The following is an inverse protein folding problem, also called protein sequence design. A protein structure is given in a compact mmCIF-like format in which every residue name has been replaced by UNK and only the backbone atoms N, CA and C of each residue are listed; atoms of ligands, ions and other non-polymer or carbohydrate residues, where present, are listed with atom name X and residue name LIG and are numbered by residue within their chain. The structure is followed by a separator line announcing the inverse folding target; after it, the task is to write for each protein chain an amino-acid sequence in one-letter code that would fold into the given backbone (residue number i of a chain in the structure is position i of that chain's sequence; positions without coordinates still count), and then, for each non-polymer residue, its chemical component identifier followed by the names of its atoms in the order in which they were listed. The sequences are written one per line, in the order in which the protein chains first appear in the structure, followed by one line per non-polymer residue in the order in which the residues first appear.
data_IF_684734370877
#
_entry.id   IF_684734370877
#
_cell.length_a   1.000
_cell.length_b   1.000
_cell.length_c   1.000
_cell.angle_alpha   90.00
_cell.angle_beta   90.00
_cell.angle_gamma   90.00
#
_symmetry.space_group_name_H-M   'P 1'
#
loop_
_entity.id
_entity.type
_entity.pdbx_description
1 polymer ?
#
# COMPACT_ATOMS: atom_id res chain seq x y z
N UNK A 1 -25.30 -3.42 6.14
CA UNK A 1 -24.01 -3.18 6.66
C UNK A 1 -23.42 -3.60 7.82
N UNK A 2 -24.22 -4.45 8.76
CA UNK A 2 -23.51 -5.30 9.49
C UNK A 2 -22.74 -6.27 9.43
N UNK A 3 -23.20 -6.98 8.63
CA UNK A 3 -22.21 -8.14 7.49
C UNK A 3 -20.83 -7.58 6.65
N UNK A 4 -21.10 -6.61 6.36
CA UNK A 4 -19.72 -6.10 5.49
C UNK A 4 -18.72 -5.40 6.64
N UNK A 5 -19.55 -4.71 7.74
CA UNK A 5 -18.33 -4.31 8.91
C UNK A 5 -17.73 -5.99 9.83
N UNK A 6 -18.35 -7.06 9.51
CA UNK A 6 -17.61 -7.80 10.14
C UNK A 6 -16.61 -8.65 9.27
N UNK A 7 -17.16 -8.97 8.00
CA UNK A 7 -16.38 -9.22 6.67
C UNK A 7 -14.96 -8.38 6.90
N UNK A 8 -15.02 -7.14 7.08
CA UNK A 8 -14.03 -6.17 6.76
C UNK A 8 -13.31 -6.48 8.53
N UNK A 9 -13.60 -6.62 9.61
CA UNK A 9 -12.91 -6.81 10.80
C UNK A 9 -12.60 -8.12 10.74
N UNK A 10 -13.11 -9.04 9.72
CA UNK A 10 -12.41 -10.61 9.69
C UNK A 10 -11.18 -10.67 8.64
N UNK A 11 -11.12 -9.86 7.97
CA UNK A 11 -9.90 -9.57 7.18
C UNK A 11 -8.91 -8.68 7.21
N UNK A 12 -8.92 -7.82 8.17
CA UNK A 12 -8.31 -6.97 9.12
C UNK A 12 -7.31 -8.15 9.92
N UNK A 13 -8.27 -8.94 10.69
CA UNK A 13 -7.86 -9.45 12.16
C UNK A 13 -6.86 -10.53 11.38
N UNK A 14 -7.53 -11.64 10.23
CA UNK A 14 -6.67 -12.30 9.47
C UNK A 14 -4.90 -11.73 8.80
N UNK A 15 -5.52 -10.47 8.80
CA UNK A 15 -3.84 -10.02 8.25
C UNK A 15 -3.08 -9.16 9.22
N UNK A 16 -3.91 -8.97 10.38
CA UNK A 16 -2.85 -8.57 11.66
C UNK A 16 -1.99 -10.37 11.96
N UNK A 17 -3.26 -11.26 11.97
CA UNK A 17 -2.38 -12.00 12.39
C UNK A 17 -1.03 -12.63 11.48
N UNK A 18 -1.34 -12.64 10.62
CA UNK A 18 -0.44 -13.23 9.65
C UNK A 18 0.84 -11.83 9.36
N UNK A 19 0.95 -10.79 9.51
CA UNK A 19 1.95 -9.73 9.88
C UNK A 19 2.50 -9.98 10.86
N UNK A 20 1.85 -10.39 12.36
CA UNK A 20 2.44 -10.63 13.56
C UNK A 20 2.87 -12.43 13.56
N UNK A 21 3.04 -13.27 13.12
CA UNK A 21 3.08 -14.39 12.67
C UNK A 21 4.52 -14.25 11.54
N UNK A 22 4.65 -13.54 11.04
CA UNK A 22 5.66 -13.47 9.78
C UNK A 22 6.75 -12.77 10.64
N UNK A 23 6.79 -11.45 11.44
CA UNK A 23 7.41 -10.75 12.57
C UNK A 23 8.26 -11.86 13.44
N UNK A 24 7.29 -12.45 14.29
CA UNK A 24 7.57 -13.84 14.91
C UNK A 24 8.59 -14.92 14.51
N UNK A 25 8.38 -15.07 13.06
CA UNK A 25 9.32 -16.19 12.39
C UNK A 25 10.93 -15.28 11.83
N UNK A 26 10.78 -14.20 11.93
CA UNK A 26 11.70 -13.57 11.67
C UNK A 26 12.86 -12.84 12.70
N UNK A 27 14.08 -13.64 12.79
CA UNK A 27 14.80 -13.36 13.17
C UNK A 27 16.06 -12.46 12.80
N UNK A 28 16.49 -11.22 13.36
CA UNK A 28 16.74 -9.92 13.35
C UNK A 28 18.48 -10.15 13.23
N UNK A 29 18.74 -10.95 14.51
CA UNK A 29 20.09 -11.36 14.76
C UNK A 29 20.58 -12.67 13.75
N UNK A 30 20.08 -12.97 13.61
CA UNK A 30 20.62 -13.80 12.19
C UNK A 30 21.20 -13.23 11.38
N UNK A 31 19.81 -12.04 10.63
CA UNK A 31 19.99 -11.26 9.44
C UNK A 31 21.40 -10.27 9.87
N UNK A 32 21.72 -9.58 10.85
CA UNK A 32 22.71 -9.02 11.51
C UNK A 32 23.95 -9.92 10.90
N UNK A 33 24.14 -10.92 11.68
CA UNK A 33 24.86 -11.99 11.79
C UNK A 33 26.23 -12.29 10.38
N UNK A 34 24.18 -12.69 9.59
CA UNK A 34 25.15 -12.29 7.92
C UNK A 34 25.35 -11.60 7.45
N UNK A 35 24.93 -10.34 7.64
CA UNK A 35 25.51 -9.42 7.22
C UNK A 35 26.96 -8.96 7.36
N UNK A 36 27.18 -9.24 8.33
CA UNK A 36 28.76 -9.08 9.17
C UNK A 36 29.69 -9.68 8.27
N UNK A 37 29.25 -10.70 8.10
CA UNK A 37 30.12 -11.32 7.29
C UNK A 37 30.24 -11.34 5.70
N UNK A 38 29.66 -9.94 5.36
CA UNK A 38 29.71 -9.44 4.07
C UNK A 38 30.44 -7.88 4.23
N UNK A 39 31.76 -7.95 4.06
CA UNK A 39 32.27 -6.45 4.10
C UNK A 39 32.34 -5.64 3.36
N UNK A 40 31.42 -4.64 2.78
CA UNK A 40 31.06 -4.10 1.47
C UNK A 40 32.15 -2.61 1.97
N UNK A 41 32.78 -1.96 0.88
CA UNK A 41 33.32 -0.86 0.87
C UNK A 41 32.57 0.16 1.12
N UNK A 42 31.43 0.33 0.75
CA UNK A 42 30.45 1.90 0.86
C UNK A 42 29.04 1.12 1.51
N UNK A 43 28.17 1.95 1.69
CA UNK A 43 27.26 2.12 2.52
C UNK A 43 25.73 1.12 1.27
N UNK A 44 25.07 0.13 1.65
CA UNK A 44 24.43 -0.34 0.82
C UNK A 44 22.77 0.53 0.68
N UNK A 45 22.80 0.60 -0.37
CA UNK A 45 21.48 1.30 -0.28
C UNK A 45 20.29 0.84 -1.15
N UNK A 46 20.76 -0.14 -1.53
CA UNK A 46 19.38 -1.48 -2.49
C UNK A 46 19.46 -2.65 -1.88
N UNK A 47 18.47 -3.71 -2.45
CA UNK A 47 18.29 -5.15 -1.78
C UNK A 47 19.18 -5.64 -3.47
N UNK A 48 19.21 -4.87 -4.32
CA UNK A 48 20.00 -5.26 -5.59
C UNK A 48 21.65 -5.20 -5.54
N UNK A 49 22.11 -4.03 -4.44
CA UNK A 49 23.88 -4.09 -4.11
C UNK A 49 23.87 -5.32 -3.00
N UNK A 50 23.01 -5.77 -2.18
CA UNK A 50 23.22 -6.74 -1.76
C UNK A 50 23.59 -8.21 -2.34
N UNK A 51 22.44 -8.06 -3.39
CA UNK A 51 22.32 -9.75 -4.11
C UNK A 51 23.80 -9.32 -4.86
N UNK A 52 24.27 -8.52 -5.61
CA UNK A 52 25.12 -8.40 -6.36
C UNK A 52 26.69 -8.44 -5.55
N UNK A 53 26.58 -7.93 -4.33
CA UNK A 53 27.97 -7.77 -3.33
C UNK A 53 27.99 -9.06 -2.83
N UNK A 54 26.93 -10.07 -3.07
CA UNK A 54 26.97 -12.05 -2.29
C UNK A 54 27.64 -12.62 -3.71
N UNK A 55 26.89 -11.97 -4.83
CA UNK A 55 27.52 -12.68 -6.36
C UNK A 55 29.23 -12.53 -6.51
N UNK A 56 29.53 -11.34 -5.97
CA UNK A 56 30.56 -10.62 -6.29
C UNK A 56 32.29 -11.66 -5.34
N UNK A 57 30.99 -12.21 -4.05
CA UNK A 57 32.16 -12.86 -3.33
C UNK A 57 32.08 -14.01 -3.67
N UNK A 58 31.51 -14.40 -4.07
CA UNK A 58 31.03 -16.47 -4.72
C UNK A 58 32.14 -16.79 -5.93
N UNK A 59 32.57 -15.15 -6.92
CA UNK A 59 33.30 -15.03 -7.67
C UNK A 59 34.79 -15.52 -7.20
N UNK A 60 35.36 -14.42 -6.14
CA UNK A 60 36.43 -14.78 -5.70
C UNK A 60 36.91 -15.90 -4.80
N UNK A 61 36.11 -16.86 -4.54
CA UNK A 61 36.63 -18.00 -4.05
C UNK A 61 36.81 -18.04 -2.56
N UNK A 62 36.55 -17.44 -2.46
CA UNK A 62 37.49 -17.01 -0.28
C UNK A 62 35.67 -17.25 0.53
N UNK A 63 36.13 -18.38 0.91
CA UNK A 63 35.71 -18.95 2.43
C UNK A 63 34.04 -19.23 1.83
N UNK A 64 33.48 -20.13 1.98
CA UNK A 64 32.60 -21.25 2.55
C UNK A 64 31.68 -20.79 4.01
N UNK A 65 31.76 -19.71 4.28
CA UNK A 65 31.65 -19.59 5.48
C UNK A 65 29.99 -20.31 6.32
N UNK A 66 29.91 -20.71 6.45
CA UNK A 66 28.52 -21.81 6.90
C UNK A 66 27.30 -21.28 7.58
N UNK A 67 26.53 -20.72 7.52
CA UNK A 67 25.85 -20.35 8.64
C UNK A 67 24.79 -21.44 9.06
N UNK A 68 24.87 -21.77 10.88
CA UNK A 68 24.21 -22.68 11.53
C UNK A 68 22.49 -22.05 11.40
N UNK A 69 21.92 -22.02 11.05
CA UNK A 69 20.77 -21.76 11.02
C UNK A 69 19.14 -23.08 10.94
N UNK A 70 19.01 -24.00 11.92
CA UNK A 70 18.10 -25.35 11.95
C UNK A 70 18.37 -25.88 10.86
N UNK A 71 18.97 -27.03 11.53
CA UNK A 71 18.97 -28.22 10.60
C UNK A 71 19.87 -28.32 9.46
N UNK A 72 19.39 -27.63 8.36
CA UNK A 72 20.31 -27.52 7.24
C UNK A 72 21.13 -26.19 7.16
N UNK A 73 22.38 -26.73 6.31
CA UNK A 73 23.48 -25.98 6.25
C UNK A 73 23.22 -24.86 4.89
N UNK A 74 22.68 -23.36 5.83
CA UNK A 74 22.51 -22.55 4.26
C UNK A 74 23.68 -21.64 3.96
N UNK A 75 24.42 -21.57 2.96
CA UNK A 75 25.10 -20.47 2.70
C UNK A 75 24.49 -19.25 2.52
N UNK A 76 25.21 -18.32 2.71
CA UNK A 76 25.12 -16.82 2.98
C UNK A 76 24.67 -16.38 1.32
N UNK A 77 24.49 -16.91 0.07
CA UNK A 77 23.83 -16.71 -0.78
C UNK A 77 22.65 -17.06 -0.82
N UNK A 78 21.96 -18.15 -0.34
CA UNK A 78 21.06 -19.09 -0.18
C UNK A 78 20.05 -17.87 1.07
N UNK A 79 20.56 -17.43 1.66
CA UNK A 79 20.14 -16.71 3.00
C UNK A 79 19.81 -15.31 2.40
N UNK A 80 20.73 -14.83 1.73
CA UNK A 80 20.77 -13.27 0.92
C UNK A 80 19.36 -13.46 -0.34
N UNK A 81 19.45 -14.66 -0.86
CA UNK A 81 17.62 -14.60 -1.53
C UNK A 81 17.20 -15.01 -1.20
N UNK A 82 16.80 -15.64 -0.02
CA UNK A 82 15.55 -15.76 0.87
C UNK A 82 15.32 -14.43 1.49
N UNK A 83 16.13 -14.04 1.78
CA UNK A 83 15.94 -12.86 2.58
C UNK A 83 15.00 -11.37 1.30
N UNK A 84 15.59 -11.08 0.76
CA UNK A 84 15.33 -11.10 -1.21
C UNK A 84 13.70 -11.25 -1.09
N UNK A 85 13.52 -12.51 -1.43
CA UNK A 85 11.97 -13.19 -1.54
C UNK A 85 11.18 -12.69 -0.28
N UNK A 86 11.74 -12.91 0.40
CA UNK A 86 10.81 -12.44 1.82
C UNK A 86 10.25 -10.91 1.84
N UNK A 87 11.30 -9.93 1.57
CA UNK A 87 10.93 -8.58 1.25
C UNK A 87 9.45 -8.48 -0.01
N UNK A 88 10.28 -9.12 -0.60
CA UNK A 88 9.07 -9.50 -2.13
C UNK A 88 8.07 -10.13 -1.37
N UNK A 89 7.42 -10.81 -0.83
CA UNK A 89 6.50 -11.49 0.06
C UNK A 89 5.78 -10.45 0.77
N UNK A 90 6.39 -9.77 1.75
CA UNK A 90 5.91 -8.47 2.53
C UNK A 90 5.69 -7.69 1.66
N UNK A 91 5.75 -7.68 0.28
CA UNK A 91 5.41 -6.72 -0.33
C UNK A 91 4.03 -6.88 -1.63
N UNK A 92 4.13 -8.41 -1.61
CA UNK A 92 2.49 -9.19 -1.79
C UNK A 92 1.42 -9.25 -0.76
N UNK A 93 1.82 -9.11 0.76
CA UNK A 93 1.16 -8.79 1.43
C UNK A 93 0.27 -7.54 1.70
N UNK A 94 0.80 -6.29 1.12
CA UNK A 94 0.83 -5.09 1.30
C UNK A 94 -0.08 -4.90 -0.01
N UNK A 95 0.27 -5.71 -0.85
CA UNK A 95 -0.79 -5.85 -2.20
C UNK A 95 -2.06 -6.27 -2.03
N UNK A 96 -2.33 -7.57 -0.83
CA UNK A 96 -3.62 -8.02 -0.45
C UNK A 96 -4.13 -7.13 0.25
N UNK A 97 -4.00 -6.48 1.24
CA UNK A 97 -4.39 -5.80 2.10
C UNK A 97 -5.09 -4.69 1.22
N UNK A 98 -4.28 -3.95 0.53
CA UNK A 98 -4.78 -3.17 -0.29
C UNK A 98 -6.47 -3.28 -1.29
N UNK A 99 -6.31 -4.72 -1.77
CA UNK A 99 -7.04 -5.24 -2.23
C UNK A 99 -8.43 -5.87 -1.75
N UNK A 100 -8.23 -5.94 -0.25
CA UNK A 100 -8.84 -6.94 0.46
C UNK A 100 -9.92 -6.23 1.77
N UNK A 101 -8.75 -5.03 2.16
CA UNK A 101 -9.37 -4.04 3.34
C UNK A 101 -9.48 -2.35 2.57
N UNK A 102 -8.44 -2.24 1.81
CA UNK A 102 -8.22 -0.65 1.75
C UNK A 102 -9.26 0.00 0.50
N UNK A 103 -9.46 -0.75 -0.49
CA UNK A 103 -10.70 -0.57 -1.60
C UNK A 103 -11.66 -1.22 -1.33
N UNK A 104 -12.12 -1.79 -0.23
CA UNK A 104 -13.52 -1.56 0.39
C UNK A 104 -14.11 -0.65 1.44
N UNK A 105 -13.19 -0.39 1.77
CA UNK A 105 -12.99 0.58 3.14
C UNK A 105 -13.27 1.94 2.01
N UNK A 106 -12.78 2.25 0.85
CA UNK A 106 -13.04 3.53 0.19
C UNK A 106 -14.02 3.37 -0.91
N UNK A 107 -14.68 2.17 -1.09
CA UNK A 107 -15.87 2.40 -2.03
C UNK A 107 -17.03 2.22 -0.81
N UNK A 108 -16.95 1.83 0.06
CA UNK A 108 -18.20 1.67 1.12
C UNK A 108 -18.68 2.21 2.04
N UNK A 109 -17.35 2.61 2.89
CA UNK A 109 -17.19 3.85 4.24
C UNK A 109 -16.45 5.05 4.38
N UNK A 110 -16.05 5.62 3.06
CA UNK A 110 -15.33 7.00 2.69
C UNK A 110 -16.57 8.06 2.72
N UNK A 111 -16.24 8.36 4.07
CA UNK A 111 -17.30 9.88 3.99
C UNK A 111 -16.14 11.02 4.53
N UNK A 112 -16.72 12.07 3.05
CA UNK A 112 -15.86 13.12 3.33
C UNK A 112 -16.52 14.02 4.30
N UNK A 113 -15.80 14.06 5.64
CA UNK A 113 -16.30 15.10 6.68
C UNK A 113 -15.82 17.06 6.36
N UNK A 114 -14.97 16.92 5.22
CA UNK A 114 -15.08 18.45 4.67
C UNK A 114 -16.02 19.16 4.85
N UNK A 115 -17.03 19.54 5.59
CA UNK A 115 -18.67 20.56 6.10
C UNK A 115 -18.38 20.64 7.14
N UNK A 116 -17.55 19.78 8.35
CA UNK A 116 -17.23 20.59 9.86
C UNK A 116 -16.35 21.54 9.94
N UNK A 117 -15.32 21.57 9.06
CA UNK A 117 -14.08 22.50 9.04
C UNK A 117 -14.38 23.52 8.67
N UNK A 118 -15.63 23.74 7.71
CA UNK A 118 -15.78 24.95 7.50
C UNK A 118 -16.44 25.90 7.94
N UNK A 119 -17.15 25.39 9.75
CA UNK A 119 -18.31 26.78 10.21
C UNK A 119 -17.23 27.01 11.51
N UNK A 120 -16.20 27.17 12.08
CA UNK A 120 -15.84 27.27 12.62
C UNK A 120 -15.18 29.03 12.90
N UNK A 121 -16.05 29.90 12.12
CA UNK A 121 -15.70 31.51 12.96
C UNK A 121 -17.07 31.62 13.13
N UNK A 122 -17.80 31.72 14.50
CA UNK A 122 -18.96 32.01 14.38
C UNK A 122 -19.29 31.81 15.93
N UNK A 123 -19.11 32.59 17.42
CA UNK A 123 -19.27 32.61 18.76
C UNK A 123 -20.98 31.63 19.35
N UNK A 124 -20.27 30.44 20.06
CA UNK A 124 -20.81 30.56 21.21
C UNK A 124 -20.12 29.56 21.97
N UNK A 125 -19.77 30.48 23.33
CA UNK A 125 -19.12 29.26 24.59
C UNK A 125 -20.32 28.81 25.34
N UNK A 126 -19.60 27.55 25.63
CA UNK A 126 -20.31 26.30 25.85
C UNK A 126 -20.22 25.10 26.06
N UNK A 127 -19.11 24.54 27.22
CA UNK A 127 -19.01 22.96 27.14
C UNK A 127 -18.05 22.32 25.93
N UNK A 128 -17.15 21.50 26.36
CA UNK A 128 -16.18 20.53 25.71
C UNK A 128 -16.38 19.27 25.11
N UNK A 129 -17.19 19.23 24.08
CA UNK A 129 -17.70 17.83 23.96
C UNK A 129 -16.67 17.59 22.65
N UNK A 130 -15.44 16.90 23.26
CA UNK A 130 -14.57 16.51 21.84
C UNK A 130 -14.83 15.88 21.04
N UNK A 131 -14.46 16.60 19.71
CA UNK A 131 -15.10 16.48 18.31
C UNK A 131 -14.80 15.16 18.40
N UNK A 132 -16.20 14.22 17.83
CA UNK A 132 -15.49 13.14 17.18
C UNK A 132 -14.61 12.48 16.54
N UNK A 133 -13.74 11.86 16.98
CA UNK A 133 -12.50 11.70 16.13
C UNK A 133 -13.26 11.18 14.71
N UNK A 134 -12.98 12.33 13.41
CA UNK A 134 -13.22 12.26 12.09
C UNK A 134 -12.88 10.76 11.67
N UNK A 135 -13.66 10.17 10.87
CA UNK A 135 -13.25 8.93 10.11
C UNK A 135 -12.38 9.41 8.84
N UNK A 136 -12.53 10.89 8.10
CA UNK A 136 -11.94 11.29 7.37
C UNK A 136 -10.22 11.62 8.00
N UNK A 137 -9.93 11.88 9.22
CA UNK A 137 -8.58 12.09 9.82
C UNK A 137 -8.04 10.87 9.94
N UNK A 138 -8.77 9.89 9.95
CA UNK A 138 -8.33 8.35 10.40
C UNK A 138 -7.98 7.56 8.69
N UNK A 139 -8.58 8.25 7.65
CA UNK A 139 -8.24 7.61 6.49
C UNK A 139 -7.15 8.35 5.75
N UNK A 140 -7.38 9.80 6.36
CA UNK A 140 -5.81 10.29 5.83
C UNK A 140 -4.59 10.17 6.45
N UNK A 141 -4.73 9.29 7.74
CA UNK A 141 -3.70 8.84 8.69
C UNK A 141 -3.23 7.49 7.80
N UNK A 142 -4.35 6.70 7.25
CA UNK A 142 -4.16 5.45 6.58
C UNK A 142 -3.65 5.29 5.47
N UNK A 143 -3.77 6.68 4.32
CA UNK A 143 -3.01 6.93 3.22
C UNK A 143 -1.54 7.46 3.38
N UNK A 144 -1.95 8.32 4.74
CA UNK A 144 -0.41 8.33 4.81
C UNK A 144 0.81 7.20 4.74
N UNK A 145 0.43 6.29 5.66
CA UNK A 145 1.25 5.38 6.46
C UNK A 145 1.34 4.35 5.65
N UNK A 146 0.13 4.41 4.56
CA UNK A 146 0.39 3.33 3.48
C UNK A 146 0.86 3.83 2.31
N UNK A 147 0.86 5.02 2.03
CA UNK A 147 2.04 5.41 0.87
C UNK A 147 3.57 5.52 1.16
N UNK A 148 3.90 5.70 2.54
CA UNK A 148 5.06 5.60 3.35
C UNK A 148 5.64 3.93 2.92
N UNK A 149 4.72 3.15 3.28
CA UNK A 149 5.12 1.52 3.02
C UNK A 149 5.40 1.43 1.22
N UNK A 150 4.85 1.71 0.56
CA UNK A 150 4.71 1.60 -0.68
C UNK A 150 6.20 2.45 -1.50
N UNK A 151 6.24 3.38 -0.74
CA UNK A 151 7.61 4.22 -0.73
C UNK A 151 8.75 3.32 -0.60
N UNK A 152 9.18 2.45 0.49
CA UNK A 152 9.90 1.27 0.86
C UNK A 152 9.90 0.64 0.07
N UNK A 153 8.86 -0.17 -0.91
CA UNK A 153 8.70 -1.61 -1.55
C UNK A 153 9.18 -0.91 -3.11
N UNK A 154 9.09 0.35 -3.53
CA UNK A 154 8.92 0.64 -4.24
C UNK A 154 10.43 1.63 -5.15
N UNK A 155 10.83 0.52 -5.93
CA UNK A 155 12.41 0.97 -6.46
C UNK A 155 13.71 0.20 -6.19
N UNK A 156 14.72 0.47 -6.63
CA UNK A 156 15.75 -0.38 -6.37
C UNK A 156 16.55 0.31 -5.16
N UNK A 157 16.29 1.48 -5.13
CA UNK A 157 17.00 2.43 -3.65
C UNK A 157 15.82 2.35 -2.30
N UNK A 158 16.36 1.90 -0.60
CA UNK A 158 15.67 2.24 0.24
C UNK A 158 15.71 3.42 0.73
N UNK A 159 15.12 4.36 0.78
CA UNK A 159 14.94 5.55 1.13
C UNK A 159 14.67 5.63 2.95
N UNK A 160 15.51 6.19 3.57
CA UNK A 160 15.86 6.25 4.50
C UNK A 160 14.65 7.62 5.31
N UNK A 161 13.93 8.32 4.48
CA UNK A 161 12.81 9.23 4.33
C UNK A 161 11.96 8.63 4.74
N UNK A 162 11.63 7.16 4.57
CA UNK A 162 10.33 6.44 4.43
C UNK A 162 10.07 5.77 6.32
N UNK A 163 11.65 5.82 6.49
CA UNK A 163 11.36 4.82 8.02
C UNK A 163 10.36 5.55 8.77
N UNK A 164 9.86 4.75 9.88
CA UNK A 164 8.93 5.49 10.99
C UNK A 164 10.25 5.30 12.27
N UNK A 165 9.95 5.99 12.96
CA UNK A 165 11.12 5.89 14.19
C UNK A 165 10.68 5.11 14.98
N UNK A 166 10.09 3.94 15.51
CA UNK A 166 9.56 2.65 15.79
C UNK A 166 10.72 1.49 15.03
N UNK A 167 11.16 1.55 14.06
CA UNK A 167 12.23 0.65 13.22
C UNK A 167 13.46 0.49 13.80
N UNK A 168 14.25 1.88 14.16
CA UNK A 168 15.16 2.33 14.63
C UNK A 168 15.69 1.90 16.11
N UNK A 169 14.37 1.78 16.89
CA UNK A 169 14.54 1.08 18.56
C UNK A 169 15.24 -0.29 18.48
N UNK A 170 14.59 -1.28 17.25
CA UNK A 170 14.41 -2.56 16.91
C UNK A 170 15.87 -2.74 16.44
N UNK A 171 16.52 -1.61 15.88
CA UNK A 171 17.89 -1.96 15.45
C UNK A 171 18.70 -1.07 16.32
N UNK A 172 18.55 -0.60 17.24
CA UNK A 172 19.66 0.36 18.10
C UNK A 172 20.87 -0.64 18.48
N UNK A 173 21.06 -1.81 18.55
CA UNK A 173 21.31 -2.85 19.15
C UNK A 173 22.84 -3.17 18.44
N UNK A 174 22.29 -2.66 17.20
CA UNK A 174 23.38 -2.96 16.11
C UNK A 174 24.55 -2.28 15.48
N UNK A 175 24.20 -1.44 16.37
CA UNK A 175 25.36 -0.46 15.77
C UNK A 175 27.01 -0.23 14.93
N UNK A 176 27.18 -1.67 15.04
CA UNK A 176 28.61 -1.54 14.32
C UNK A 176 28.35 -2.47 12.54
N UNK A 177 27.26 -2.29 12.00
CA UNK A 177 26.21 -2.55 10.71
C UNK A 177 26.19 -1.68 10.29
N UNK A 178 26.88 -0.41 10.39
CA UNK A 178 27.40 0.92 9.54
C UNK A 178 26.79 0.71 8.44
N UNK A 179 27.39 0.23 7.47
CA UNK A 179 26.75 0.04 5.34
C UNK A 179 25.55 -0.78 5.35
N UNK A 180 24.91 -1.24 6.53
CA UNK A 180 23.68 -2.12 6.39
C UNK A 180 22.22 -1.69 6.79
N UNK A 181 23.10 -0.22 7.76
CA UNK A 181 21.75 -0.16 8.62
C UNK A 181 20.65 0.31 7.96
N UNK A 182 20.22 0.57 6.38
CA UNK A 182 19.04 0.54 5.55
C UNK A 182 18.70 -0.50 5.08
N UNK A 183 19.02 -1.65 5.42
CA UNK A 183 18.72 -3.09 5.13
C UNK A 183 17.94 -3.58 6.49
N UNK A 184 19.31 -3.58 7.31
CA UNK A 184 18.18 -4.09 9.04
C UNK A 184 17.10 -3.61 9.17
N UNK A 185 16.80 -2.16 9.00
CA UNK A 185 15.85 -1.50 9.47
C UNK A 185 14.26 -1.84 8.66
N UNK A 186 14.96 -2.59 7.35
CA UNK A 186 13.89 -2.78 6.30
C UNK A 186 12.48 -3.63 6.76
N UNK A 187 13.30 -4.86 6.73
CA UNK A 187 11.91 -6.04 7.61
C UNK A 187 11.04 -5.21 8.68
N UNK A 188 11.61 -4.65 9.63
CA UNK A 188 11.22 -4.47 11.12
C UNK A 188 9.86 -2.93 10.84
N UNK A 189 10.62 -2.23 9.88
CA UNK A 189 9.51 -1.12 9.56
C UNK A 189 8.64 -1.19 8.64
N UNK A 190 8.54 -2.52 7.44
CA UNK A 190 7.73 -3.16 6.86
C UNK A 190 6.39 -3.64 7.55
N UNK A 191 6.97 -4.36 9.30
CA UNK A 191 5.87 -4.47 9.95
C UNK A 191 5.37 -3.70 10.73
N UNK A 192 5.95 -2.99 11.05
CA UNK A 192 5.03 -1.43 11.86
C UNK A 192 4.18 -1.19 11.10
N UNK A 193 4.12 -0.28 9.72
CA UNK A 193 3.89 0.41 8.94
C UNK A 193 2.73 -0.98 8.79
N UNK A 194 2.89 -2.33 8.45
CA UNK A 194 1.55 -3.05 8.42
C UNK A 194 0.33 -3.15 8.72
N UNK A 195 1.11 -3.51 10.31
CA UNK A 195 0.55 -3.22 11.90
C UNK A 195 -0.58 -1.83 12.21
N UNK A 196 0.40 -1.21 11.94
CA UNK A 196 -0.35 0.68 11.60
C UNK A 196 -1.30 0.72 11.19
N UNK A 197 -1.14 0.52 9.52
CA UNK A 197 -2.26 0.57 8.70
C UNK A 197 -3.24 -0.73 8.86
N UNK A 198 -3.36 -1.42 9.58
CA UNK A 198 -4.47 -2.74 10.14
C UNK A 198 -5.17 -1.83 11.07
N UNK A 199 -4.46 -1.20 12.10
CA UNK A 199 -4.97 -0.51 12.97
C UNK A 199 -5.73 0.36 12.95
N UNK A 200 -5.25 1.58 11.59
CA UNK A 200 -5.79 2.79 10.98
C UNK A 200 -7.29 2.12 10.39
N UNK A 201 -7.25 1.00 9.75
CA UNK A 201 -8.16 0.34 8.92
C UNK A 201 -9.55 -0.01 10.10
N UNK A 202 -9.01 -0.96 11.10
CA UNK A 202 -9.83 -1.04 12.39
C UNK A 202 -10.21 0.02 12.75
N UNK A 203 -9.98 1.57 13.21
CA UNK A 203 -10.50 2.40 13.70
C UNK A 203 -11.67 3.13 12.55
N UNK A 204 -11.28 3.19 11.07
CA UNK A 204 -12.30 3.57 10.71
C UNK A 204 -13.36 2.26 10.61
N UNK A 205 -13.41 1.14 10.70
CA UNK A 205 -14.67 0.79 10.83
C UNK A 205 -15.50 0.75 12.01
N UNK A 206 -14.74 0.93 12.64
CA UNK A 206 -14.94 0.96 14.11
C UNK A 206 -15.96 2.36 14.49
N UNK A 207 -15.55 3.77 13.71
CA UNK A 207 -16.15 4.67 13.79
C UNK A 207 -17.09 5.06 13.50
N UNK A 208 -16.93 4.27 12.24
CA UNK A 208 -18.35 4.33 10.81
C UNK A 208 -19.30 3.49 11.01
N UNK A 209 -18.69 2.54 11.78
CA UNK A 209 -19.98 1.86 12.58
C UNK A 209 -20.74 2.45 13.71
N UNK A 210 -19.84 3.33 14.51
CA UNK A 210 -20.51 4.32 15.25
C UNK A 210 -21.37 5.42 14.91
N UNK A 211 -20.55 5.52 14.20
CA UNK A 211 -21.79 7.04 13.35
C UNK A 211 -22.75 6.64 12.80
N UNK A 212 -23.16 5.02 12.44
CA UNK A 212 -23.77 5.03 11.43
C UNK A 212 -24.90 3.59 11.93
N UNK A 213 -24.60 3.20 13.38
CA UNK A 213 -24.56 2.05 14.15
C UNK A 213 -25.91 2.90 14.66
N UNK A 214 -27.64 2.58 14.11
CA UNK A 214 -28.53 3.13 15.02
C UNK A 214 -28.60 2.56 16.78
N UNK A 215 -28.43 3.70 17.18
CA UNK A 215 -28.85 3.53 18.56
C UNK A 215 -29.95 2.95 18.82
N UNK A 216 -30.13 1.83 19.16
CA UNK A 216 -31.64 1.60 19.64
C UNK A 216 -31.97 2.36 20.79
N UNK A 217 -33.21 3.13 20.38
CA UNK A 217 -33.79 3.80 21.47
C UNK A 217 -34.14 2.79 22.34
N UNK A 218 -33.37 2.93 23.78
CA UNK A 218 -34.37 2.30 25.34
C UNK A 218 -35.58 3.25 25.13
N UNK A 219 -36.72 2.87 24.53
CA UNK A 219 -38.03 3.18 24.95
C UNK A 219 -38.35 2.32 26.24
N UNK A 220 -38.68 2.95 27.56
CA UNK A 220 -39.57 2.98 28.43
C UNK A 220 -38.64 2.43 29.85
N UNK A 221 -38.33 3.22 30.28
CA UNK A 221 -38.94 3.12 31.79
C UNK A 221 -40.05 2.55 32.14
N UNK A 222 -40.23 1.36 32.36
CA UNK A 222 -41.17 0.99 33.27
C UNK A 222 -40.79 -0.28 34.61
N UNK A 223 -40.62 0.21 35.57
CA UNK A 223 -41.46 -0.91 36.85
C UNK A 223 -40.57 -1.63 37.47
N UNK A 224 -39.86 -1.61 38.16
CA UNK A 224 -40.00 -2.32 40.11
C UNK A 224 -40.01 -4.12 39.61
N UNK A 225 -39.41 -4.41 40.29
CA UNK A 225 -39.39 -5.16 41.82
C UNK A 225 -38.36 -6.25 41.79
N UNK A 226 -37.72 -5.82 43.33
CA UNK A 226 -36.55 -6.62 44.06
C UNK A 226 -36.29 -8.15 43.57
N UNK A 227 -34.92 -8.52 43.95
CA UNK A 227 -35.08 -10.11 43.97
C UNK A 227 -33.54 -10.59 44.01
N UNK A 228 -32.91 -10.93 45.69
CA UNK A 228 -31.79 -11.21 46.02
C UNK A 228 -31.62 -13.02 45.22
N UNK A 229 -30.15 -13.39 45.29
CA UNK A 229 -29.79 -14.89 44.81
C UNK A 229 -28.30 -14.67 44.40
N UNK A 230 -27.55 -15.23 45.17
CA UNK A 230 -25.94 -15.43 45.67
C UNK A 230 -26.35 -17.07 44.84
N UNK A 231 -25.35 -17.79 44.14
CA UNK A 231 -24.74 -18.96 44.26
C UNK A 231 -24.33 -18.87 42.80
N UNK A 232 -22.57 -20.00 42.94
CA UNK A 232 -22.41 -20.09 41.90
C UNK A 232 -22.10 -22.39 42.14
N UNK A 233 -21.66 -22.22 40.98
CA UNK A 233 -21.10 -24.14 40.18
C UNK A 233 -21.53 -23.94 39.05
N UNK A 234 -20.28 -23.87 38.37
CA UNK A 234 -19.03 -25.09 38.43
C UNK A 234 -19.61 -26.66 37.60
N UNK A 235 -18.44 -26.90 36.92
CA UNK A 235 -18.83 -28.10 35.83
C UNK A 235 -18.85 -28.27 34.20
N UNK A 236 -18.62 -29.00 33.59
CA UNK A 236 -17.08 -29.53 32.78
C UNK A 236 -18.00 -30.31 31.77
N UNK A 237 -17.33 -30.78 30.84
CA UNK A 237 -16.92 -31.77 29.98
C UNK A 237 -17.90 -32.42 29.23
N UNK A 238 -17.78 -32.52 28.09
CA UNK A 238 -17.25 -33.71 27.20
C UNK A 238 -17.28 -33.42 25.66
N UNK A 239 -16.70 -33.65 25.11
CA UNK A 239 -15.60 -35.02 24.66
C UNK A 239 -15.32 -35.69 23.41
N UNK A 240 -14.54 -35.65 22.70
CA UNK A 240 -14.07 -36.82 21.42
C UNK A 240 -14.48 -36.78 20.39
N UNK A 241 -14.05 -36.93 19.39
CA UNK A 241 -12.80 -37.02 18.86
C UNK A 241 -12.71 -37.42 16.99
N UNK A 242 -11.79 -37.72 16.08
CA UNK A 242 -11.65 -38.10 15.04
C UNK A 242 -11.90 -37.81 13.70
N UNK A 243 -11.49 -37.51 12.73
CA UNK A 243 -10.25 -38.10 12.58
C UNK A 243 -9.56 -38.06 10.18
N UNK A 244 -8.85 -38.21 10.23
CA UNK A 244 -8.33 -38.64 9.13
C UNK A 244 -8.85 -37.81 7.72
N UNK A 245 -7.84 -37.23 6.84
CA UNK A 245 -7.96 -37.82 5.11
C UNK A 245 -7.01 -36.48 4.69
N UNK A 246 -5.49 -37.01 4.56
CA UNK A 246 -4.85 -36.69 3.17
C UNK A 246 -5.99 -37.10 2.26
N UNK A 247 -5.44 -37.05 0.75
CA UNK A 247 -4.62 -36.89 0.13
C UNK A 247 -4.06 -35.92 -0.96
N UNK A 248 -2.82 -35.91 -1.66
CA UNK A 248 -1.68 -36.79 -2.04
C UNK A 248 -0.95 -35.69 -3.24
N UNK A 249 0.20 -35.56 -3.31
CA UNK A 249 1.09 -34.98 -4.22
C UNK A 249 0.49 -36.30 -5.45
N UNK A 250 1.28 -35.69 -6.95
CA UNK A 250 1.85 -36.20 -7.87
C UNK A 250 2.92 -35.49 -8.22
N UNK A 251 4.17 -36.41 -8.88
CA UNK A 251 5.19 -35.62 -9.29
C UNK A 251 5.94 -36.09 -10.56
N UNK A 252 6.47 -35.27 -11.34
CA UNK A 252 7.42 -35.87 -12.08
C UNK A 252 6.86 -35.51 -13.82
N UNK A 253 7.17 -34.85 -15.00
CA UNK A 253 7.98 -35.45 -15.62
C UNK A 253 8.64 -33.79 -16.65
N UNK A 254 9.86 -33.51 -16.75
CA UNK A 254 10.66 -33.86 -18.19
C UNK A 254 9.86 -33.09 -19.55
N UNK A 255 10.52 -32.30 -19.95
CA UNK A 255 12.28 -32.18 -20.55
C UNK A 255 11.68 -30.97 -22.01
N UNK A 256 13.07 -30.58 -21.86
CA UNK A 256 13.70 -29.39 -23.21
C UNK A 256 14.11 -28.45 -22.65
N UNK A 257 15.29 -27.60 -22.98
CA UNK A 257 16.39 -27.55 -23.54
C UNK A 257 15.96 -25.84 -24.76
N UNK A 258 16.91 -25.00 -23.83
CA UNK A 258 18.07 -24.90 -25.21
C UNK A 258 18.76 -23.42 -24.59
N UNK A 259 20.28 -23.74 -24.99
CA UNK A 259 21.49 -23.78 -24.57
C UNK A 259 21.94 -22.66 -25.22
N UNK A 260 22.51 -21.43 -24.89
CA UNK A 260 23.74 -20.55 -25.90
C UNK A 260 24.55 -20.41 -24.94
N UNK A 261 26.10 -20.91 -25.60
CA UNK A 261 26.69 -20.64 -24.52
C UNK A 261 28.06 -19.17 -25.34
N UNK A 262 28.55 -18.50 -24.53
CA UNK A 262 29.34 -17.18 -25.15
C UNK A 262 30.48 -17.79 -26.29
N UNK A 263 31.05 -16.98 -26.82
CA UNK A 263 32.63 -17.42 -27.29
C UNK A 263 33.79 -16.96 -26.33
N UNK A 264 34.84 -17.78 -26.49
CA UNK A 264 35.22 -18.06 -26.33
C UNK A 264 36.45 -16.75 -27.24
N UNK A 265 37.07 -16.45 -26.21
CA UNK A 265 38.62 -15.63 -26.61
C UNK A 265 39.24 -15.97 -25.88
N UNK A 266 40.32 -16.76 -26.21
CA UNK A 266 41.70 -16.84 -25.70
C UNK A 266 42.41 -15.58 -25.97
N UNK A 267 43.78 -15.53 -24.54
CA UNK A 267 45.00 -15.21 -24.69
C UNK A 267 45.45 -14.22 -25.22
N UNK A 268 46.12 -12.60 -24.17
CA UNK A 268 47.22 -12.78 -23.80
C UNK A 268 47.91 -11.54 -23.34
N UNK A 269 48.71 -11.98 -22.62
CA UNK A 269 49.12 -10.99 -21.60
C UNK A 269 50.20 -10.02 -22.50
N UNK A 270 49.98 -8.58 -21.65
CA UNK A 270 51.07 -7.70 -21.54
C UNK A 270 50.84 -6.33 -21.04
N UNK A 271 51.98 -6.74 -19.94
CA UNK A 271 52.87 -5.45 -19.45
C UNK A 271 52.35 -3.99 -18.51
N UNK A 272 52.33 -3.78 -17.32
CA UNK A 272 52.17 -2.53 -17.00
C UNK A 272 52.93 -1.46 -17.47
N UNK A 273 52.15 -0.05 -17.41
CA UNK A 273 52.44 1.26 -17.15
C UNK A 273 51.53 2.15 -17.41
N UNK A 274 51.79 3.41 -16.86
CA UNK A 274 50.76 4.38 -17.01
C UNK A 274 49.11 4.47 -16.94
N UNK A 275 48.20 4.77 -15.54
CA UNK A 275 48.55 5.94 -14.65
C UNK A 275 48.21 7.23 -15.51
N UNK A 276 47.44 7.56 -15.15
CA UNK A 276 46.69 8.71 -15.69
C UNK A 276 45.68 9.20 -16.48
N UNK A 277 45.46 8.50 -17.52
CA UNK A 277 44.45 8.78 -18.56
C UNK A 277 42.65 8.15 -18.13
N UNK A 278 42.71 6.89 -17.00
CA UNK A 278 41.44 6.21 -16.83
C UNK A 278 40.16 7.20 -16.77
N UNK A 279 40.47 8.06 -15.47
CA UNK A 279 39.49 9.28 -14.85
C UNK A 279 38.67 10.08 -15.81
N UNK A 280 38.72 10.25 -17.06
CA UNK A 280 38.03 11.12 -17.66
C UNK A 280 36.80 9.64 -18.34
N UNK A 281 37.65 8.53 -18.87
CA UNK A 281 36.61 7.67 -19.22
C UNK A 281 35.60 6.90 -18.37
N UNK A 282 35.71 7.28 -16.86
CA UNK A 282 34.94 6.12 -15.57
C UNK A 282 33.89 7.80 -15.71
N UNK A 283 34.58 9.07 -16.14
CA UNK A 283 33.71 10.13 -15.66
C UNK A 283 32.56 10.68 -16.76
N UNK A 284 33.46 10.15 -17.87
CA UNK A 284 32.32 10.26 -19.34
C UNK A 284 31.43 8.77 -19.54
N UNK A 285 31.74 8.02 -18.70
CA UNK A 285 30.49 6.80 -18.43
C UNK A 285 29.50 6.62 -17.80
N UNK A 286 29.60 7.72 -16.40
CA UNK A 286 28.99 8.07 -15.06
C UNK A 286 27.82 8.90 -16.18
N UNK A 287 28.43 9.96 -16.63
CA UNK A 287 27.66 10.93 -17.05
C UNK A 287 26.72 10.47 -18.52
N UNK A 288 27.02 9.47 -18.96
CA UNK A 288 26.06 9.18 -19.64
C UNK A 288 25.21 8.46 -19.50
N UNK A 289 25.24 7.28 -18.35
CA UNK A 289 24.81 6.67 -17.58
C UNK A 289 23.31 7.39 -16.91
N UNK A 290 23.88 8.19 -16.49
CA UNK A 290 22.89 9.10 -15.49
C UNK A 290 22.50 10.19 -16.42
N UNK A 291 22.41 10.40 -18.13
CA UNK A 291 21.87 10.70 -19.21
C UNK A 291 20.77 9.95 -19.78
N UNK A 292 21.45 8.58 -19.71
CA UNK A 292 20.42 7.77 -20.54
C UNK A 292 19.38 7.48 -19.48
N UNK A 293 19.69 7.68 -18.13
CA UNK A 293 18.78 7.37 -17.21
C UNK A 293 17.60 8.53 -17.00
N UNK A 294 17.96 9.75 -17.05
CA UNK A 294 17.22 10.47 -17.41
C UNK A 294 16.16 10.55 -18.65
N UNK A 295 16.90 10.38 -19.55
CA UNK A 295 16.14 10.19 -20.57
C UNK A 295 14.66 9.18 -20.25
N UNK A 296 15.19 7.48 -19.92
CA UNK A 296 14.19 6.87 -20.13
C UNK A 296 13.00 7.17 -18.99
N UNK A 297 13.73 7.90 -17.71
CA UNK A 297 12.49 8.66 -17.37
C UNK A 297 11.78 9.23 -18.04
N UNK A 298 12.07 10.82 -18.62
CA UNK A 298 11.05 11.19 -19.54
C UNK A 298 10.21 10.67 -20.67
N UNK A 299 10.86 9.24 -21.16
CA UNK A 299 9.78 8.27 -21.81
C UNK A 299 8.67 7.68 -20.93
N UNK A 300 9.17 7.50 -19.99
CA UNK A 300 8.18 7.14 -19.25
C UNK A 300 7.17 7.80 -18.34
N UNK A 301 7.48 9.26 -18.05
CA UNK A 301 6.13 10.18 -18.21
C UNK A 301 5.72 10.39 -19.34
N UNK A 302 6.51 10.69 -20.70
CA UNK A 302 5.81 10.61 -21.76
C UNK A 302 4.07 9.42 -21.96
N UNK A 303 4.87 8.02 -21.83
CA UNK A 303 3.63 7.30 -21.77
C UNK A 303 2.38 7.39 -20.89
N UNK A 304 3.09 7.70 -19.35
CA UNK A 304 2.53 7.92 -18.49
C UNK A 304 0.97 9.14 -18.53
N UNK A 305 1.91 10.33 -19.11
CA UNK A 305 1.14 11.85 -19.47
C UNK A 305 -0.18 11.10 -20.71
N UNK A 306 -0.17 10.36 -21.79
CA UNK A 306 -0.71 9.82 -22.72
C UNK A 306 -1.82 8.96 -22.09
N UNK A 307 -1.20 8.10 -21.06
CA UNK A 307 -2.39 7.06 -20.11
C UNK A 307 -3.81 7.97 -19.25
N UNK A 308 -3.11 8.86 -19.19
CA UNK A 308 -3.53 10.28 -17.88
C UNK A 308 -4.53 10.64 -19.06
N UNK A 309 -4.31 11.10 -19.77
CA UNK A 309 -5.07 11.85 -20.84
C UNK A 309 -6.38 10.78 -21.63
N UNK A 310 -5.50 9.76 -21.78
CA UNK A 310 -7.26 8.71 -22.33
C UNK A 310 -8.33 8.62 -20.92
N UNK A 311 -8.03 8.37 -20.13
CA UNK A 311 -8.23 8.16 -18.32
C UNK A 311 -9.06 9.41 -18.30
N UNK A 312 -8.53 10.85 -18.61
CA UNK A 312 -9.54 12.04 -18.50
C UNK A 312 -10.80 12.12 -19.35
N UNK A 313 -10.41 11.71 -20.99
CA UNK A 313 -11.62 11.65 -21.33
C UNK A 313 -12.03 10.68 -21.33
N UNK A 314 -12.22 9.41 -20.75
CA UNK A 314 -13.23 8.50 -20.35
C UNK A 314 -14.17 9.02 -19.43
N UNK A 315 -13.56 9.61 -17.98
CA UNK A 315 -14.40 10.26 -17.01
C UNK A 315 -15.00 11.42 -17.78
N UNK A 316 -14.58 12.16 -18.72
CA UNK A 316 -14.81 13.36 -18.83
C UNK A 316 -16.35 12.58 -19.96
N UNK A 317 -16.36 11.54 -20.66
CA UNK A 317 -17.52 10.97 -21.02
C UNK A 317 -18.85 9.97 -20.42
N UNK A 318 -17.99 9.85 -19.06
CA UNK A 318 -19.25 9.24 -18.28
C UNK A 318 -19.50 10.14 -17.45
N UNK A 319 -19.51 11.30 -16.94
CA UNK A 319 -19.63 12.82 -16.70
C UNK A 319 -20.64 12.96 -17.43
N UNK A 320 -19.96 13.42 -18.73
CA UNK A 320 -21.39 13.74 -19.85
C UNK A 320 -22.60 12.84 -19.57
N UNK A 321 -22.97 11.74 -19.79
CA UNK A 321 -23.55 10.53 -19.94
C UNK A 321 -24.29 10.48 -18.53
N UNK A 322 -23.73 10.77 -16.89
CA UNK A 322 -24.82 11.35 -15.89
C UNK A 322 -25.03 12.05 -15.76
N UNK A 323 -24.77 13.31 -16.11
CA UNK A 323 -25.72 14.20 -16.55
C UNK A 323 -26.53 14.46 -17.09
N UNK A 324 -26.65 13.52 -18.53
CA UNK A 324 -27.82 13.65 -19.27
C UNK A 324 -29.02 13.10 -18.29
N UNK A 325 -28.15 11.97 -17.62
CA UNK A 325 -29.36 10.66 -17.45
C UNK A 325 -29.87 11.52 -16.06
N UNK A 326 -29.45 12.07 -15.07
CA UNK A 326 -29.78 13.11 -13.92
C UNK A 326 -31.14 14.44 -14.59
N UNK A 327 -30.35 14.81 -16.18
CA UNK A 327 -31.54 15.73 -16.49
C UNK A 327 -32.37 14.99 -16.96
N UNK A 328 -32.66 13.54 -17.58
CA UNK A 328 -33.89 13.12 -18.16
C UNK A 328 -34.80 12.67 -16.85
N UNK A 329 -34.41 12.40 -15.67
CA UNK A 329 -34.59 12.44 -14.24
C UNK A 329 -35.38 12.92 -13.28
N UNK A 330 -34.82 14.68 -13.48
CA UNK A 330 -35.53 15.49 -13.53
C UNK A 330 -36.97 16.19 -14.34
N UNK A 331 -36.73 15.60 -15.46
CA UNK A 331 -38.19 15.99 -16.25
C UNK A 331 -38.89 14.39 -15.87
N UNK A 332 -38.04 13.41 -15.58
CA UNK A 332 -39.43 12.81 -15.08
C UNK A 332 -40.01 12.75 -14.02
N UNK A 333 -39.39 13.50 -12.88
CA UNK A 333 -40.02 13.94 -11.50
C UNK A 333 -41.01 14.95 -12.05
N UNK A 334 -40.86 16.30 -12.71
CA UNK A 334 -41.55 17.26 -12.99
C UNK A 334 -42.49 17.08 -13.48
N UNK A 335 -42.88 15.72 -14.46
CA UNK A 335 -43.81 15.17 -15.01
C UNK A 335 -45.11 14.39 -14.34
N UNK A 336 -43.91 14.06 -13.41
CA UNK A 336 -44.70 13.17 -12.20
C UNK A 336 -45.91 14.40 -11.50
N UNK A 337 -44.87 15.66 -10.98
CA UNK A 337 -45.51 16.74 -10.22
C UNK A 337 -46.29 17.19 -10.72
N UNK A 338 -46.24 17.72 -12.05
CA UNK A 338 -47.58 18.25 -12.98
C UNK A 338 -48.80 16.86 -12.90
N UNK A 339 -48.69 16.12 -12.98
CA UNK A 339 -50.05 14.87 -13.20
C UNK A 339 -50.65 15.25 -11.46
N UNK A 340 -49.33 14.85 -10.79
CA UNK A 340 -50.33 15.32 -9.37
C UNK A 340 -51.29 16.20 -9.20
N UNK A 341 -50.55 17.47 -9.64
CA UNK A 341 -51.46 18.44 -9.46
C UNK A 341 -52.78 19.09 -10.11
N UNK A 342 -52.63 18.23 -11.35
CA UNK A 342 -54.03 17.52 -12.04
C UNK A 342 -55.11 16.91 -11.26
N UNK A 343 -54.39 15.54 -10.88
CA UNK A 343 -55.46 14.65 -10.11
C UNK A 343 -55.85 15.31 -8.75
N UNK A 344 -55.55 16.62 -8.40
CA UNK A 344 -55.65 16.80 -6.57
C UNK A 344 -55.17 15.48 -5.58
N UNK A 345 -54.11 15.00 -5.91
CA UNK A 345 -53.96 13.35 -4.62
C UNK A 345 -52.70 14.12 -4.10
N UNK A 346 -53.01 14.96 -2.91
CA UNK A 346 -51.93 14.96 -1.86
C UNK A 346 -51.72 14.09 -1.06
N UNK A 347 -51.64 12.52 -1.78
CA UNK A 347 -50.92 11.58 -0.97
C UNK A 347 -49.44 11.80 -1.69
N UNK A 348 -48.30 10.91 -0.85
CA UNK A 348 -46.99 10.82 -1.44
C UNK A 348 -46.79 9.53 -1.81
N UNK A 349 -47.09 9.24 -3.88
CA UNK A 349 -47.16 8.61 -4.54
C UNK A 349 -45.44 7.88 -4.28
N UNK A 350 -45.20 6.97 -3.80
CA UNK A 350 -43.91 5.74 -4.08
C UNK A 350 -43.07 6.14 -5.12
N UNK A 351 -43.51 6.27 -6.39
CA UNK A 351 -42.73 6.39 -7.84
C UNK A 351 -42.34 7.83 -7.35
N UNK A 352 -42.63 9.08 -6.52
CA UNK A 352 -42.30 9.77 -6.56
C UNK A 352 -40.74 10.13 -5.62
N UNK A 353 -40.80 9.53 -4.73
CA UNK A 353 -40.05 8.74 -3.68
C UNK A 353 -39.15 8.30 -4.16
N UNK A 354 -39.67 7.34 -5.40
CA UNK A 354 -38.47 6.31 -6.09
C UNK A 354 -37.12 7.61 -6.62
N UNK A 355 -37.79 8.19 -7.67
CA UNK A 355 -37.17 9.24 -8.70
C UNK A 355 -36.33 10.33 -7.94
N UNK A 356 -36.96 10.77 -6.75
CA UNK A 356 -36.03 11.67 -5.67
C UNK A 356 -34.75 10.53 -5.71
N UNK A 357 -34.88 9.30 -5.02
CA UNK A 357 -33.68 8.58 -4.46
C UNK A 357 -32.70 8.48 -5.43
N UNK A 358 -33.32 7.96 -6.75
CA UNK A 358 -32.26 7.67 -8.04
C UNK A 358 -31.38 8.76 -8.36
N UNK A 359 -32.48 10.51 -8.06
CA UNK A 359 -31.51 11.42 -8.30
C UNK A 359 -30.65 12.13 -7.40
N UNK A 360 -30.87 11.71 -5.90
CA UNK A 360 -29.62 11.67 -5.06
C UNK A 360 -28.44 10.54 -5.26
N UNK A 361 -29.03 9.10 -6.12
CA UNK A 361 -27.84 8.65 -6.22
C UNK A 361 -27.29 8.87 -7.58
N UNK A 362 -27.75 9.66 -8.34
CA UNK A 362 -27.05 9.80 -9.64
C UNK A 362 -26.04 11.22 -9.15
N UNK A 363 -26.61 12.17 -8.42
CA UNK A 363 -26.15 13.28 -8.05
C UNK A 363 -24.44 12.93 -7.58
N UNK A 364 -24.67 11.72 -6.45
CA UNK A 364 -23.36 11.44 -5.65
C UNK A 364 -22.44 10.51 -6.60
N UNK A 365 -22.93 9.85 -7.54
CA UNK A 365 -22.38 9.27 -8.52
C UNK A 365 -21.11 10.59 -9.46
N UNK A 366 -22.12 11.68 -9.76
CA UNK A 366 -21.40 12.91 -10.38
C UNK A 366 -20.82 13.57 -9.97
N UNK A 367 -20.72 13.56 -8.81
CA UNK A 367 -19.20 14.20 -7.86
C UNK A 367 -18.34 13.61 -7.78
N UNK A 368 -18.88 11.65 -7.69
CA UNK A 368 -17.25 11.16 -7.71
C UNK A 368 -16.34 10.67 -8.90
N UNK A 369 -17.35 11.29 -10.16
CA UNK A 369 -16.70 11.35 -11.15
C UNK A 369 -15.84 12.59 -11.70
N UNK A 370 -16.56 13.67 -11.35
CA UNK A 370 -16.24 14.95 -10.91
C UNK A 370 -14.81 15.31 -9.63
N UNK A 371 -14.58 14.12 -9.20
CA UNK A 371 -13.42 14.26 -8.18
C UNK A 371 -12.29 13.62 -8.67
N UNK A 372 -13.37 12.35 -9.38
CA UNK A 372 -11.88 11.31 -9.94
C UNK A 372 -11.43 12.30 -11.60
N UNK A 373 -12.06 13.15 -11.88
CA UNK A 373 -11.35 14.09 -12.82
C UNK A 373 -10.51 15.28 -12.31
N UNK A 374 -10.62 15.47 -11.33
CA UNK A 374 -9.94 16.32 -10.23
C UNK A 374 -8.46 15.90 -10.44
N UNK A 375 -8.36 14.66 -9.89
CA UNK A 375 -7.35 13.90 -9.27
C UNK A 375 -6.19 13.84 -10.79
N UNK A 376 -7.31 13.27 -11.54
CA UNK A 376 -6.65 12.37 -12.69
C UNK A 376 -6.01 14.27 -13.74
N UNK A 377 -6.52 15.00 -13.54
CA UNK A 377 -6.37 16.05 -14.14
C UNK A 377 -4.87 17.19 -13.10
N UNK A 378 -4.97 16.86 -12.22
CA UNK A 378 -3.55 17.06 -11.25
C UNK A 378 -2.53 16.56 -11.07
N UNK A 379 -2.44 14.90 -11.46
CA UNK A 379 -1.59 14.30 -11.82
C UNK A 379 -1.08 14.25 -13.05
N UNK A 380 -1.75 14.46 -14.62
CA UNK A 380 -1.60 15.24 -15.57
C UNK A 380 -0.52 16.51 -15.28
N UNK A 381 -1.13 17.34 -15.09
CA UNK A 381 -0.11 18.40 -14.42
C UNK A 381 1.15 18.46 -14.04
N UNK A 382 1.08 17.70 -13.19
CA UNK A 382 1.87 17.23 -12.66
C UNK A 382 3.45 16.69 -13.36
N UNK A 383 2.64 15.28 -14.40
CA UNK A 383 3.55 15.18 -15.68
C UNK A 383 3.85 16.10 -16.27
N UNK A 384 2.80 16.67 -16.69
CA UNK A 384 3.74 18.38 -17.54
C UNK A 384 4.48 19.42 -16.71
N UNK A 385 4.29 19.46 -15.82
CA UNK A 385 5.32 20.78 -15.19
C UNK A 385 6.62 20.01 -14.98
N UNK A 386 7.37 19.62 -16.34
CA UNK A 386 8.70 20.00 -16.63
C UNK A 386 9.10 21.41 -15.57
N UNK A 387 10.11 21.27 -15.38
CA UNK A 387 11.12 22.00 -15.01
C UNK A 387 11.43 22.88 -15.89
N UNK A 388 11.90 23.60 -16.36
CA UNK A 388 12.16 23.85 -17.99
C UNK A 388 14.23 23.84 -17.92
N UNK A 389 14.59 23.37 -16.35
CA UNK A 389 16.40 22.98 -15.84
C UNK A 389 16.55 21.78 -16.46
N UNK A 390 15.29 20.91 -16.91
CA UNK A 390 15.99 19.48 -17.66
C UNK A 390 15.66 19.22 -19.03
N UNK A 391 15.59 20.73 -20.07
CA UNK A 391 15.65 20.97 -20.95
C UNK A 391 16.91 21.43 -21.12
N UNK A 392 18.05 20.69 -21.08
CA UNK A 392 19.46 21.67 -20.92
C UNK A 392 18.78 21.73 -23.17
N UNK A 393 19.05 23.00 -23.19
CA UNK A 393 19.37 23.20 -24.97
C UNK A 393 20.56 22.42 -25.80
N UNK A 394 20.19 21.84 -26.58
CA UNK A 394 21.70 20.93 -27.11
C UNK A 394 21.92 21.57 -28.12
N UNK A 395 22.41 22.90 -28.01
CA UNK A 395 23.20 23.82 -28.72
C UNK A 395 24.36 23.95 -27.93
N UNK A 396 25.42 23.12 -28.16
CA UNK A 396 26.51 23.33 -27.79
C UNK A 396 27.53 21.95 -28.40
N UNK A 397 27.23 21.67 -29.48
CA UNK A 397 28.84 21.54 -30.34
C UNK A 397 29.01 22.48 -32.00
N UNK A 398 29.44 23.35 -31.13
CA UNK A 398 29.94 24.14 -32.61
C UNK A 398 30.73 23.12 -33.02
N UNK A 399 30.64 23.27 -34.37
CA UNK A 399 31.95 22.85 -35.70
C UNK A 399 31.89 24.10 -36.38
#
# INVERSE_FOLDING_TARGET
MEALYTALQDQIQSFEGHIRSCQQAFDIDTLYNVLLLLSPAADIQSLEQLEKLVESREQDGQDRVRITAGCDKCDIASYISWFVTYVRYLGSLKGSFDTKVVFPLCENLYVNDDSLDALTFGHRRGHGLRAPASVARTAKQLFSVRRKWALLLKGDTIDAQFFSPQSWLDVQGFGSACPFGKVLRLVPDLFHKGLATAQLARLWVERHASNHGTCPVPSDLGSTKRGKGLAAGSLEHHGYNSSLCQPGLPQAQHDCLEVWPPPQATSSRCSNERGTCMRSGSQGRNELHKIHGELMSLLWREKRSLSLESEIQEVNQSISNLRHHRVAKERELKALEQQLEKDHLSVPCPQRQAVLCELDALGRQLRLEEYRKNILQGDWLLELEVRPVLMRPINTVRS
#
